data_IF_312020745534
#
_entry.id   IF_312020745534
#
_cell.length_a   1.000
_cell.length_b   1.000
_cell.length_c   1.000
_cell.angle_alpha   90.00
_cell.angle_beta   90.00
_cell.angle_gamma   90.00
#
_symmetry.space_group_name_H-M   'P 1'
#
loop_
_entity.id
_entity.type
_entity.pdbx_description
1 polymer ?
#
# COMPACT_ATOMS: atom_id res chain seq x y z
N UNK A 1 9.96 4.80 3.73
CA UNK A 1 8.93 5.41 3.71
C UNK A 1 9.01 6.36 4.48
N UNK A 2 8.41 8.04 3.96
CA UNK A 2 7.81 8.79 5.03
C UNK A 2 6.39 8.27 4.68
N UNK A 3 5.93 8.17 5.70
CA UNK A 3 4.17 8.16 5.48
C UNK A 3 2.94 9.26 5.37
N UNK A 4 4.29 10.10 5.29
CA UNK A 4 3.34 12.01 5.28
C UNK A 4 3.22 12.20 3.81
N UNK A 5 3.51 11.46 2.88
CA UNK A 5 2.52 11.24 1.54
C UNK A 5 2.26 10.27 0.81
N UNK A 6 1.32 9.58 2.10
CA UNK A 6 0.89 8.09 1.60
C UNK A 6 -0.98 8.56 0.79
N UNK A 7 -1.17 8.64 -0.42
CA UNK A 7 -2.22 8.81 -0.68
C UNK A 7 -3.78 7.96 -0.99
N UNK A 8 -3.76 7.45 0.19
CA UNK A 8 -4.72 6.49 0.26
C UNK A 8 -5.95 7.12 1.42
N UNK A 9 -7.41 7.15 0.95
CA UNK A 9 -8.18 8.03 1.24
C UNK A 9 -8.84 7.94 2.52
N UNK A 10 -8.08 7.19 3.50
CA UNK A 10 -7.88 7.58 5.35
C UNK A 10 -7.02 8.92 5.18
N UNK A 11 -5.96 9.12 4.69
CA UNK A 11 -5.28 10.16 4.55
C UNK A 11 -5.43 11.37 3.91
N UNK A 12 -6.25 10.86 2.72
CA UNK A 12 -6.52 12.31 2.33
C UNK A 12 -8.39 12.80 2.79
N UNK A 13 -9.05 12.45 2.94
CA UNK A 13 -9.93 12.60 3.99
C UNK A 13 -9.94 13.35 5.16
N UNK A 14 -8.83 13.17 5.61
CA UNK A 14 -8.55 13.88 7.05
C UNK A 14 -8.28 15.39 6.82
N UNK A 15 -7.18 15.40 5.40
CA UNK A 15 -6.92 17.02 5.04
C UNK A 15 -7.82 17.41 3.90
N UNK A 16 -9.08 16.89 3.84
CA UNK A 16 -10.16 17.44 2.73
C UNK A 16 -10.02 17.64 1.48
N UNK A 17 -8.59 16.33 0.97
CA UNK A 17 -8.39 15.55 -0.41
C UNK A 17 -9.59 14.71 -0.99
N UNK A 18 -10.42 13.98 -0.74
CA UNK A 18 -11.21 13.00 -0.56
C UNK A 18 -12.40 13.31 0.34
N UNK A 19 -13.35 12.66 -1.00
CA UNK A 19 -15.12 13.25 -0.09
C UNK A 19 -14.99 11.40 0.67
N UNK A 20 -14.62 10.60 1.05
CA UNK A 20 -14.41 9.34 1.96
C UNK A 20 -13.02 8.72 2.28
N UNK A 21 -13.11 8.84 3.20
CA UNK A 21 -12.43 7.53 4.07
C UNK A 21 -11.96 5.87 3.22
N UNK A 22 -12.99 5.82 2.91
CA UNK A 22 -12.84 4.59 2.45
C UNK A 22 -12.37 4.17 1.12
N UNK A 23 -12.24 2.35 1.16
CA UNK A 23 -11.48 2.19 -0.14
C UNK A 23 -12.13 1.53 -1.20
N UNK A 24 -11.91 2.32 -2.26
CA UNK A 24 -12.75 2.17 -3.58
C UNK A 24 -12.99 0.83 -4.04
N UNK A 25 -12.25 0.03 -3.51
CA UNK A 25 -12.70 -1.87 -3.65
C UNK A 25 -13.57 -2.88 -2.19
N UNK A 26 -13.37 -1.52 -1.40
CA UNK A 26 -14.15 -2.19 0.02
C UNK A 26 -14.76 -1.18 0.92
N UNK A 27 -16.57 -0.68 -0.41
CA UNK A 27 -17.08 -0.05 0.84
C UNK A 27 -17.26 -0.21 1.69
N UNK A 28 -17.58 0.48 2.88
CA UNK A 28 -17.49 0.85 4.11
C UNK A 28 -16.12 0.72 5.09
N UNK A 29 -15.01 -0.26 4.50
CA UNK A 29 -14.14 -0.09 5.12
C UNK A 29 -12.79 0.78 4.33
N UNK A 30 -12.25 1.72 5.68
CA UNK A 30 -11.10 2.96 5.70
C UNK A 30 -10.38 2.27 4.70
N UNK A 31 -9.58 2.97 3.87
CA UNK A 31 -8.39 2.67 3.39
C UNK A 31 -7.24 3.32 3.77
N UNK A 32 -6.96 2.69 4.90
CA UNK A 32 -5.50 3.21 5.68
C UNK A 32 -4.08 2.52 5.45
N UNK A 33 -2.99 1.97 5.77
CA UNK A 33 -2.01 1.28 5.61
C UNK A 33 -2.00 -0.46 5.74
N UNK A 34 -2.37 -0.30 6.90
CA UNK A 34 -2.94 -1.42 7.39
C UNK A 34 -4.18 -2.36 6.41
N UNK A 35 -5.06 -1.61 5.96
CA UNK A 35 -5.86 -2.38 5.01
C UNK A 35 -5.34 -2.63 3.64
N UNK A 36 -4.77 -1.38 3.23
CA UNK A 36 -4.11 -1.03 1.52
C UNK A 36 -2.95 -2.53 1.42
N UNK A 37 -1.81 -2.72 2.71
CA UNK A 37 -0.90 -3.91 2.81
C UNK A 37 -1.29 -5.00 2.62
N UNK A 38 -1.92 -5.32 3.58
CA UNK A 38 -2.35 -6.76 4.41
C UNK A 38 -3.71 -7.29 3.99
N UNK A 39 -4.94 -6.25 3.43
CA UNK A 39 -6.24 -6.77 4.27
C UNK A 39 -6.87 -6.48 3.02
N UNK A 40 -6.42 -5.89 2.62
CA UNK A 40 -7.82 -5.27 0.54
C UNK A 40 -7.53 -6.38 -0.03
N UNK A 41 -9.04 -7.40 -0.45
CA UNK A 41 -8.90 -8.27 -1.10
C UNK A 41 -8.67 -7.94 -2.91
N UNK A 42 -9.06 -6.80 -3.41
CA UNK A 42 -8.30 -6.16 -4.33
C UNK A 42 -7.20 -6.66 -4.75
N UNK A 43 -6.34 -6.55 -3.53
CA UNK A 43 -4.45 -6.24 -3.67
C UNK A 43 -4.24 -7.96 -3.43
N UNK A 44 -4.87 -9.10 -3.38
CA UNK A 44 -4.27 -10.44 -2.72
C UNK A 44 -3.28 -10.67 -3.99
N UNK A 45 -3.50 -10.86 -5.15
CA UNK A 45 -2.43 -11.33 -6.44
C UNK A 45 -1.13 -10.71 -5.78
N UNK A 46 -1.20 -9.14 -5.80
CA UNK A 46 0.26 -8.25 -5.88
C UNK A 46 0.76 -8.86 -4.00
N UNK A 47 -0.08 -8.95 -3.15
CA UNK A 47 0.31 -9.33 -2.00
C UNK A 47 0.73 -11.12 -1.82
N UNK A 48 -0.03 -11.71 -2.75
CA UNK A 48 0.56 -13.04 -2.81
C UNK A 48 2.21 -13.23 -3.23
N UNK A 49 2.52 -12.36 -4.30
CA UNK A 49 3.61 -12.03 -5.13
C UNK A 49 4.58 -11.68 -3.80
N UNK A 50 4.35 -10.80 -3.14
CA UNK A 50 4.95 -9.75 -2.38
C UNK A 50 5.48 -11.08 -0.77
N UNK A 51 4.08 -12.05 -0.41
CA UNK A 51 4.30 -13.09 0.67
C UNK A 51 5.45 -14.25 0.52
N UNK A 52 5.19 -14.20 -1.12
CA UNK A 52 6.23 -15.56 -1.39
C UNK A 52 7.87 -14.88 -0.81
N UNK A 53 8.17 -13.87 -1.04
CA UNK A 53 9.82 -13.61 -1.29
C UNK A 53 9.63 -13.65 0.00
N UNK A 54 8.95 -13.05 0.83
CA UNK A 54 9.39 -12.30 2.72
C UNK A 54 8.62 -13.59 3.81
N UNK A 55 8.40 -14.44 3.18
CA UNK A 55 7.41 -15.52 3.89
C UNK A 55 6.24 -15.16 5.07
N UNK A 56 6.72 -15.43 6.43
CA UNK A 56 6.31 -15.20 7.72
C UNK A 56 6.35 -13.03 7.54
N UNK A 57 7.36 -12.92 7.47
CA UNK A 57 7.74 -11.66 7.84
C UNK A 57 6.93 -10.73 6.69
N UNK A 58 6.05 -11.30 6.06
CA UNK A 58 5.51 -10.08 4.89
C UNK A 58 3.83 -9.97 5.81
N UNK A 59 3.64 -10.40 6.99
CA UNK A 59 2.73 -10.08 7.86
C UNK A 59 2.70 -9.22 8.80
N UNK A 60 4.10 -8.74 8.83
CA UNK A 60 4.44 -7.93 9.79
C UNK A 60 4.88 -6.35 9.75
N UNK A 61 3.94 -5.83 9.70
CA UNK A 61 3.62 -4.28 8.84
C UNK A 61 4.91 -3.36 9.58
N UNK A 62 5.27 -3.13 10.72
CA UNK A 62 6.84 -2.72 10.66
C UNK A 62 7.70 -2.93 10.17
N UNK A 63 7.69 -4.68 10.03
CA UNK A 63 9.18 -4.96 9.11
C UNK A 63 9.07 -4.61 7.74
N UNK A 64 7.49 -4.55 6.93
CA UNK A 64 7.84 -4.01 5.31
C UNK A 64 7.73 -2.76 5.76
N UNK A 65 7.72 -1.97 6.54
CA UNK A 65 7.70 -0.28 6.69
C UNK A 65 9.07 0.13 6.62
N UNK A 66 10.28 -0.93 7.46
CA UNK A 66 11.55 -0.34 8.40
C UNK A 66 12.32 -1.13 7.68
N UNK A 67 12.10 -2.03 7.16
CA UNK A 67 14.03 -3.28 6.98
C UNK A 67 14.16 -3.17 5.53
N UNK A 68 15.35 -3.12 5.56
CA UNK A 68 16.12 -2.68 4.13
C UNK A 68 15.84 -3.54 3.10
N UNK A 69 15.42 -4.85 3.66
CA UNK A 69 15.50 -6.11 2.48
C UNK A 69 13.93 -6.49 2.08
N UNK A 70 12.77 -5.55 2.84
CA UNK A 70 11.47 -5.97 2.44
C UNK A 70 11.31 -4.54 1.72
N UNK A 71 11.57 -3.40 1.66
CA UNK A 71 11.44 -2.40 0.94
C UNK A 71 11.36 -2.64 -0.28
N UNK A 72 12.41 -3.29 -1.15
CA UNK A 72 12.09 -3.52 -2.54
C UNK A 72 10.76 -4.21 -3.11
N UNK A 73 10.49 -5.00 -2.32
CA UNK A 73 9.02 -6.58 -1.73
C UNK A 73 8.09 -5.48 -2.32
N UNK A 74 7.71 -4.41 -1.05
CA UNK A 74 6.67 -3.69 -0.52
C UNK A 74 6.81 -2.49 -1.62
N UNK A 75 8.17 -1.99 -2.81
CA UNK A 75 7.45 -1.44 -3.55
C UNK A 75 7.49 -1.47 -4.41
N UNK A 76 7.64 -3.02 -5.63
CA UNK A 76 7.07 -4.30 -5.97
C UNK A 76 5.70 -4.03 -6.17
N UNK A 77 5.00 -4.32 -4.29
CA UNK A 77 3.83 -4.91 -4.38
C UNK A 77 2.87 -3.17 -4.57
N UNK A 78 3.71 -1.93 -4.15
CA UNK A 78 2.87 -0.76 -3.98
C UNK A 78 2.91 -0.54 -6.04
N UNK A 79 3.64 -0.38 -6.45
CA UNK A 79 4.25 -0.18 -8.03
C UNK A 79 2.82 -0.84 -9.22
N UNK A 80 3.06 -2.27 -8.49
CA UNK A 80 2.34 -3.85 -8.90
C UNK A 80 0.49 -3.36 -8.97
N UNK A 81 -0.05 -2.51 -7.78
CA UNK A 81 -1.09 -2.14 -7.47
C UNK A 81 -1.96 -0.99 -8.05
N UNK A 82 -0.79 0.38 -8.83
CA UNK A 82 -0.91 1.30 -9.32
C UNK A 82 -1.76 2.19 -8.68
N UNK A 83 -2.11 1.60 -7.10
CA UNK A 83 -2.92 2.56 -6.45
C UNK A 83 -2.58 4.27 -5.87
N UNK A 84 -1.10 3.93 -5.92
CA UNK A 84 -0.28 5.33 -5.58
C UNK A 84 0.29 6.30 -6.80
N UNK A 85 0.11 5.71 -7.62
CA UNK A 85 0.49 6.48 -8.93
C UNK A 85 0.66 7.74 -9.19
N UNK A 86 -0.78 8.24 -8.80
CA UNK A 86 -1.00 9.50 -8.78
C UNK A 86 -0.15 10.32 -7.92
N UNK A 87 0.50 10.10 -7.06
CA UNK A 87 1.33 10.73 -6.27
C UNK A 87 2.87 10.31 -6.37
N UNK A 88 3.04 9.07 -7.06
CA UNK A 88 4.46 9.04 -7.64
C UNK A 88 4.79 9.02 -9.07
N UNK A 89 4.52 10.08 -9.80
CA UNK A 89 4.84 10.11 -11.45
C UNK A 89 5.43 8.68 -11.97
N UNK A 90 5.57 8.15 -13.03
CA UNK A 90 5.82 7.21 -13.45
C UNK A 90 7.44 6.79 -13.09
N UNK A 91 7.98 5.46 -11.92
CA UNK A 91 9.07 5.10 -11.60
C UNK A 91 9.65 4.41 -12.44
N UNK A 92 9.95 4.81 -13.68
CA UNK A 92 10.85 4.47 -14.45
C UNK A 92 12.06 3.90 -13.57
N UNK A 93 12.06 2.34 -13.27
CA UNK A 93 13.17 2.24 -12.59
C UNK A 93 13.74 1.40 -14.32
N UNK A 94 14.77 1.93 -14.32
CA UNK A 94 16.00 1.87 -15.50
C UNK A 94 17.23 0.61 -15.21
#
# INVERSE_FOLDING_TARGET
LRTKHISLNAHLHRITKADTPDCPHCPGTKEDVPHFILKCPHYARERQIMTRHLRRRAYQLPHLLSHSKAIPHLMNYINSTGRLKATFGEVTTS
#
